data_IF_393881919365
#
_entry.id   IF_393881919365
#
_cell.length_a   1.000
_cell.length_b   1.000
_cell.length_c   1.000
_cell.angle_alpha   90.00
_cell.angle_beta   90.00
_cell.angle_gamma   90.00
#
_symmetry.space_group_name_H-M   'P 1'
#
loop_
_entity.id
_entity.type
_entity.pdbx_description
1 polymer ?
#
# COMPACT_ATOMS: atom_id res chain seq x y z
N UNK A 1 -19.09 6.43 1.33
CA UNK A 1 -17.67 5.50 1.49
C UNK A 1 -17.91 4.17 1.70
N UNK A 2 -17.68 2.99 0.90
CA UNK A 2 -17.54 1.54 1.33
C UNK A 2 -16.77 0.97 1.77
N UNK A 3 -16.81 -0.19 2.26
CA UNK A 3 -15.84 -1.16 3.50
C UNK A 3 -15.61 -2.34 2.14
N UNK A 4 -14.27 -2.66 1.94
CA UNK A 4 -13.75 -3.69 1.58
C UNK A 4 -12.32 -4.19 2.12
N UNK A 5 -11.69 -4.91 1.46
CA UNK A 5 -10.80 -6.15 1.65
C UNK A 5 -10.09 -6.51 0.40
N UNK A 6 -8.56 -5.76 0.76
CA UNK A 6 -7.40 -6.50 -0.03
C UNK A 6 -7.37 -7.70 0.22
N UNK A 7 -7.24 -9.35 -0.36
CA UNK A 7 -7.18 -10.45 0.14
C UNK A 7 -6.03 -10.66 0.10
N UNK A 8 -4.59 -9.65 -0.39
CA UNK A 8 -3.35 -9.68 -0.06
C UNK A 8 -3.16 -9.58 1.65
N UNK A 9 -4.45 -9.28 2.59
CA UNK A 9 -4.67 -8.74 3.67
C UNK A 9 -4.45 -10.15 4.37
N UNK A 10 -4.38 -11.63 4.05
CA UNK A 10 -4.71 -12.27 4.16
C UNK A 10 -3.41 -13.48 3.57
N UNK A 11 -2.74 -13.28 3.49
CA UNK A 11 -1.57 -14.27 1.74
C UNK A 11 -0.63 -14.88 3.24
N UNK A 12 -0.44 -14.38 4.59
CA UNK A 12 0.29 -15.98 5.53
C UNK A 12 -1.39 -16.57 5.91
N UNK A 13 -2.01 -16.35 6.51
CA UNK A 13 -3.35 -17.20 6.65
C UNK A 13 -3.34 -18.19 5.58
N UNK A 14 -3.81 -18.26 4.23
CA UNK A 14 -3.53 -18.64 2.93
C UNK A 14 -2.53 -19.38 2.60
N UNK A 15 -1.15 -19.14 3.02
CA UNK A 15 0.36 -20.14 3.05
C UNK A 15 -0.01 -20.93 3.35
N UNK A 16 -0.11 -20.58 5.08
CA UNK A 16 -0.52 -21.42 5.49
C UNK A 16 -1.40 -22.68 5.46
N UNK A 17 -2.51 -21.93 4.68
CA UNK A 17 -3.82 -22.67 4.22
C UNK A 17 -4.72 -23.22 5.49
N UNK A 18 -4.98 -22.36 6.34
CA UNK A 18 -5.72 -21.65 7.78
C UNK A 18 -6.66 -21.03 6.81
N UNK A 19 -6.91 -19.75 6.01
CA UNK A 19 -7.91 -19.42 5.11
C UNK A 19 -7.91 -19.38 3.65
N UNK A 20 -8.71 -20.43 3.44
CA UNK A 20 -8.80 -20.29 1.35
C UNK A 20 -9.64 -19.51 0.67
N UNK A 21 -9.35 -19.47 -0.33
CA UNK A 21 -10.09 -18.34 -1.25
C UNK A 21 -12.15 -18.26 -0.60
N UNK A 22 -12.52 -19.24 -0.26
CA UNK A 22 -13.81 -18.75 0.36
C UNK A 22 -14.04 -18.48 1.73
N UNK A 23 -12.86 -18.89 2.30
CA UNK A 23 -13.03 -18.74 3.63
C UNK A 23 -12.49 -17.00 3.63
N UNK A 24 -11.96 -16.45 3.12
CA UNK A 24 -11.83 -15.06 2.77
C UNK A 24 -12.63 -14.05 2.49
N UNK A 25 -13.24 -14.90 1.39
CA UNK A 25 -14.71 -14.18 0.97
C UNK A 25 -15.55 -14.10 2.41
N UNK A 26 -15.92 -15.20 2.85
CA UNK A 26 -16.88 -15.70 4.56
C UNK A 26 -16.46 -15.09 5.32
N UNK A 27 -15.47 -14.60 5.37
CA UNK A 27 -14.73 -13.56 6.45
C UNK A 27 -15.08 -12.12 6.30
N UNK A 28 -15.52 -11.26 4.93
CA UNK A 28 -15.24 -10.33 4.24
C UNK A 28 -17.13 -10.23 4.70
N UNK A 29 -18.24 -11.30 4.40
CA UNK A 29 -19.39 -11.17 4.47
C UNK A 29 -20.00 -11.77 5.64
N UNK A 30 -19.21 -12.56 6.60
CA UNK A 30 -20.08 -12.69 7.36
C UNK A 30 -19.51 -12.33 8.87
N UNK A 31 -17.79 -11.72 9.05
CA UNK A 31 -17.10 -11.23 10.25
C UNK A 31 -17.17 -9.58 10.29
N UNK A 32 -17.07 -9.00 9.22
CA UNK A 32 -16.69 -7.48 9.09
C UNK A 32 -18.24 -6.41 8.85
N UNK A 33 -18.50 -6.57 9.97
CA UNK A 33 -19.92 -5.51 10.02
C UNK A 33 -19.74 -4.60 8.96
N UNK A 34 -20.07 -4.66 8.07
CA UNK A 34 -20.04 -3.20 7.13
C UNK A 34 -19.41 -2.93 6.09
N UNK A 35 -18.80 -4.08 5.88
CA UNK A 35 -17.83 -4.45 4.30
C UNK A 35 -18.53 -5.52 3.50
N UNK A 36 -18.32 -5.18 2.51
CA UNK A 36 -18.75 -5.87 1.69
C UNK A 36 -17.86 -6.09 0.01
N UNK A 37 -16.79 -5.67 0.16
CA UNK A 37 -15.97 -5.30 -1.29
C UNK A 37 -15.09 -6.01 -0.85
N UNK A 38 -14.56 -6.81 -2.55
CA UNK A 38 -13.00 -7.72 -2.22
C UNK A 38 -12.45 -7.00 -3.90
N UNK A 39 -11.37 -6.84 -2.83
CA UNK A 39 -10.15 -6.67 -3.49
C UNK A 39 -9.36 -8.24 -3.99
N UNK A 40 -8.72 -8.27 -4.82
CA UNK A 40 -8.45 -9.07 -5.04
C UNK A 40 -6.82 -9.62 -6.15
N UNK A 41 -5.63 -10.14 -5.81
CA UNK A 41 -4.52 -10.15 -6.99
C UNK A 41 -5.07 -11.40 -7.52
N UNK A 42 -4.76 -11.16 -9.07
CA UNK A 42 -4.52 -12.52 -9.93
C UNK A 42 -3.86 -13.56 -9.93
N UNK A 43 -2.56 -13.17 -9.92
CA UNK A 43 -1.73 -14.43 -9.94
C UNK A 43 -1.60 -14.82 -8.29
N UNK A 44 -1.73 -14.19 -7.33
CA UNK A 44 -2.11 -14.89 -5.87
C UNK A 44 -2.83 -15.81 -5.80
N UNK A 45 -3.76 -15.34 -6.72
CA UNK A 45 -5.56 -15.91 -5.89
C UNK A 45 -6.22 -16.78 -6.85
N UNK A 46 -5.59 -16.82 -8.08
CA UNK A 46 -6.39 -17.36 -8.82
C UNK A 46 -5.97 -18.75 -10.16
N UNK A 47 -5.86 -19.78 -10.32
CA UNK A 47 -5.40 -20.41 -11.52
C UNK A 47 -5.66 -19.33 -12.81
N UNK A 48 -3.96 -18.53 -12.82
CA UNK A 48 -4.08 -17.43 -13.44
C UNK A 48 -3.29 -18.77 -14.98
N UNK A 49 -3.84 -17.91 -16.38
CA UNK A 49 -4.11 -16.53 -16.65
C UNK A 49 -5.59 -17.04 -16.67
N UNK A 50 -6.25 -17.93 -16.59
CA UNK A 50 -7.66 -18.26 -16.96
C UNK A 50 -8.23 -19.33 -15.71
N UNK A 51 -8.84 -19.11 -15.08
CA UNK A 51 -9.23 -20.20 -14.25
C UNK A 51 -10.81 -20.60 -14.21
N UNK A 52 -10.99 -21.13 -15.56
CA UNK A 52 -12.37 -21.61 -16.36
C UNK A 52 -13.66 -21.37 -15.54
N UNK A 53 -14.49 -21.65 -16.50
CA UNK A 53 -16.00 -21.75 -16.60
C UNK A 53 -16.47 -22.34 -14.99
N UNK A 54 -16.15 -23.29 -14.46
CA UNK A 54 -15.97 -23.86 -13.21
C UNK A 54 -15.83 -23.16 -12.49
N UNK A 55 -14.63 -22.61 -11.82
CA UNK A 55 -14.32 -21.12 -11.13
C UNK A 55 -15.39 -20.03 -10.99
N UNK A 56 -15.46 -19.46 -12.32
CA UNK A 56 -16.48 -18.52 -12.35
C UNK A 56 -18.03 -18.45 -12.13
N UNK A 57 -18.62 -19.91 -12.39
CA UNK A 57 -19.89 -20.11 -11.62
C UNK A 57 -19.76 -19.85 -9.93
N UNK A 58 -18.55 -20.80 -9.73
CA UNK A 58 -18.48 -20.93 -8.22
C UNK A 58 -18.23 -19.85 -7.39
N UNK A 59 -17.44 -18.86 -8.07
CA UNK A 59 -17.04 -17.28 -7.95
C UNK A 59 -18.17 -16.61 -7.48
N UNK A 60 -19.05 -16.55 -8.72
CA UNK A 60 -20.42 -15.83 -7.90
C UNK A 60 -21.66 -16.67 -7.30
N UNK A 61 -21.56 -18.09 -7.22
CA UNK A 61 -22.03 -18.47 -6.19
C UNK A 61 -21.67 -17.95 -4.61
N UNK A 62 -20.30 -17.71 -4.13
CA UNK A 62 -19.93 -17.84 -3.17
C UNK A 62 -19.99 -15.61 -2.89
N UNK A 63 -20.41 -14.94 -4.10
CA UNK A 63 -20.86 -13.81 -3.99
C UNK A 63 -21.91 -13.81 -3.71
N UNK A 64 -23.04 -14.65 -4.37
CA UNK A 64 -24.52 -14.67 -3.45
C UNK A 64 -24.46 -15.04 -2.02
N UNK A 65 -24.53 -16.00 -1.87
CA UNK A 65 -23.91 -16.57 -0.25
C UNK A 65 -23.21 -16.07 0.63
N UNK A 66 -22.30 -15.22 0.32
CA UNK A 66 -21.77 -13.88 1.41
C UNK A 66 -22.47 -12.77 1.46
N UNK A 67 -23.14 -12.13 0.12
CA UNK A 67 -23.74 -10.81 0.24
C UNK A 67 -22.29 -10.17 -0.22
N UNK A 68 -21.19 -10.58 -0.80
CA UNK A 68 -19.81 -9.53 -1.02
C UNK A 68 -19.90 -9.78 -2.77
N UNK A 69 -19.20 -8.19 -3.11
CA UNK A 69 -19.24 -7.73 -4.23
C UNK A 69 -17.62 -7.57 -4.45
N UNK A 70 -17.30 -7.94 -5.87
CA UNK A 70 -15.83 -8.12 -6.48
C UNK A 70 -15.79 -6.32 -7.23
N UNK A 71 -14.62 -5.61 -6.44
CA UNK A 71 -14.69 -4.47 -6.48
C UNK A 71 -13.32 -4.03 -7.48
N UNK A 72 -11.90 -4.43 -6.82
CA UNK A 72 -10.62 -3.96 -7.78
C UNK A 72 -10.10 -5.39 -7.79
N UNK A 73 -9.40 -5.54 -9.24
CA UNK A 73 -8.65 -6.26 -9.36
C UNK A 73 -7.44 -6.23 -9.59
N UNK A 74 -6.10 -6.39 -9.13
CA UNK A 74 -4.84 -6.16 -8.91
C UNK A 74 -4.05 -7.11 -9.86
N UNK A 75 -3.71 -6.40 -10.83
CA UNK A 75 -2.88 -7.23 -11.33
C UNK A 75 -1.58 -7.10 -11.80
N UNK A 76 -0.39 -7.54 -12.11
CA UNK A 76 1.01 -7.41 -12.07
C UNK A 76 1.23 -7.08 -13.54
N UNK A 77 2.32 -6.95 -13.60
CA UNK A 77 3.26 -6.75 -15.05
C UNK A 77 4.51 -6.80 -14.82
N UNK A 78 4.79 -8.18 -15.17
CA UNK A 78 6.05 -8.62 -15.12
C UNK A 78 6.85 -8.51 -16.74
N UNK A 79 7.61 -7.55 -16.87
CA UNK A 79 8.27 -7.23 -18.23
C UNK A 79 9.00 -8.29 -18.75
N UNK A 80 9.21 -9.02 -18.12
CA UNK A 80 10.46 -10.33 -17.89
C UNK A 80 9.90 -11.53 -18.33
N UNK A 81 8.90 -11.54 -18.67
CA UNK A 81 7.95 -12.58 -18.70
C UNK A 81 8.34 -13.81 -20.05
N UNK A 82 9.28 -13.25 -20.90
CA UNK A 82 10.15 -13.82 -21.73
C UNK A 82 11.56 -13.71 -21.83
N UNK A 83 12.34 -14.70 -21.92
CA UNK A 83 13.04 -14.80 -22.30
C UNK A 83 14.25 -14.32 -23.58
N UNK A 84 13.76 -13.74 -24.38
CA UNK A 84 14.53 -13.16 -25.50
C UNK A 84 14.21 -12.20 -25.81
N UNK A 85 13.16 -11.27 -24.79
CA UNK A 85 13.36 -9.94 -24.78
C UNK A 85 12.50 -9.39 -23.86
N UNK A 86 12.84 -7.93 -23.49
CA UNK A 86 12.01 -7.21 -22.66
C UNK A 86 10.70 -6.52 -22.97
N UNK A 87 9.17 -6.61 -22.66
CA UNK A 87 8.45 -6.72 -23.39
C UNK A 87 8.29 -5.28 -23.57
N UNK A 88 7.70 -5.15 -24.97
CA UNK A 88 6.95 -3.93 -25.82
C UNK A 88 5.77 -3.07 -24.85
N UNK A 89 5.35 -1.68 -25.11
CA UNK A 89 4.39 -1.37 -24.65
C UNK A 89 3.29 -1.76 -25.28
N UNK A 90 3.50 -2.33 -26.34
CA UNK A 90 2.32 -2.87 -26.60
C UNK A 90 1.71 -4.55 -26.27
N UNK A 91 3.05 -5.11 -25.88
CA UNK A 91 2.93 -6.41 -25.18
C UNK A 91 2.79 -6.20 -24.28
N UNK A 92 2.63 -5.10 -23.51
CA UNK A 92 2.20 -5.01 -21.73
C UNK A 92 0.89 -4.82 -21.62
N UNK A 93 0.24 -3.71 -22.70
CA UNK A 93 -1.05 -3.20 -22.83
C UNK A 93 -2.42 -4.68 -23.38
N UNK A 94 -1.31 -5.52 -24.35
CA UNK A 94 -1.88 -6.90 -24.73
C UNK A 94 -2.20 -7.66 -23.85
N UNK A 95 -1.25 -7.70 -22.90
CA UNK A 95 -1.79 -8.52 -21.29
C UNK A 95 -2.60 -7.45 -20.31
N UNK A 96 -2.40 -6.65 -20.12
CA UNK A 96 -3.18 -5.84 -19.06
C UNK A 96 -4.74 -5.38 -20.18
N UNK A 97 -4.57 -5.97 -21.47
CA UNK A 97 -6.01 -6.04 -22.10
C UNK A 97 -6.37 -7.49 -21.45
N UNK A 98 -6.03 -8.22 -21.53
CA UNK A 98 -6.49 -9.83 -20.93
C UNK A 98 -7.02 -9.72 -19.74
N UNK A 99 -6.18 -8.91 -18.76
CA UNK A 99 -6.69 -8.78 -17.18
C UNK A 99 -8.01 -8.09 -16.95
N UNK A 100 -7.85 -6.80 -18.27
CA UNK A 100 -9.35 -6.09 -18.17
C UNK A 100 -10.84 -6.79 -18.24
N UNK A 101 -10.34 -7.87 -19.47
CA UNK A 101 -11.44 -9.19 -19.44
C UNK A 101 -11.63 -10.01 -18.48
N UNK A 102 -10.55 -10.67 -18.32
CA UNK A 102 -10.91 -11.45 -16.68
C UNK A 102 -11.29 -10.79 -15.22
N UNK A 103 -11.23 -9.69 -15.23
CA UNK A 103 -11.79 -8.65 -14.32
C UNK A 103 -13.02 -8.76 -14.26
N UNK A 104 -13.54 -8.56 -15.90
CA UNK A 104 -14.82 -8.24 -16.09
C UNK A 104 -15.69 -9.49 -15.91
N UNK A 105 -14.79 -10.71 -16.35
CA UNK A 105 -15.81 -11.95 -16.68
C UNK A 105 -16.15 -12.32 -15.61
N UNK A 106 -15.29 -11.96 -13.83
CA UNK A 106 -15.25 -12.02 -12.76
C UNK A 106 -16.30 -11.30 -11.82
N UNK A 107 -17.03 -10.32 -12.40
CA UNK A 107 -17.59 -8.83 -12.33
C UNK A 107 -16.82 -7.73 -11.31
N UNK A 108 -15.63 -7.75 -11.34
CA UNK A 108 -14.82 -6.23 -10.91
C UNK A 108 -15.14 -5.62 -11.88
N UNK A 109 -15.31 -4.13 -10.44
CA UNK A 109 -15.60 -3.26 -11.02
C UNK A 109 -14.17 -1.80 -12.06
N UNK A 110 -13.43 -2.25 -11.47
CA UNK A 110 -11.65 -1.96 -11.60
C UNK A 110 -10.95 -2.86 -11.83
N UNK A 111 -9.83 -2.18 -12.30
CA UNK A 111 -8.37 -2.73 -12.45
C UNK A 111 -7.76 -1.64 -11.83
N UNK A 112 -6.94 -2.26 -10.93
CA UNK A 112 -5.43 -1.83 -10.37
C UNK A 112 -4.27 -2.19 -11.19
N UNK A 113 -3.39 -1.33 -11.46
CA UNK A 113 -2.28 -1.37 -12.16
C UNK A 113 -1.32 -0.69 -11.10
N UNK A 114 0.08 -1.71 -11.16
CA UNK A 114 1.38 -1.78 -10.52
C UNK A 114 1.84 -0.65 -10.51
N UNK A 115 2.14 0.51 -9.46
CA UNK A 115 3.14 1.39 -9.56
C UNK A 115 3.55 2.08 -10.78
N UNK A 116 4.88 1.00 -11.38
CA UNK A 116 5.74 1.11 -12.29
C UNK A 116 5.17 0.69 -13.35
N UNK A 117 3.82 0.20 -13.69
CA UNK A 117 3.37 0.38 -15.46
C UNK A 117 3.13 1.75 -15.79
N UNK A 118 3.63 1.80 -16.75
CA UNK A 118 3.75 3.07 -17.47
C UNK A 118 2.37 3.76 -18.13
N UNK A 119 2.02 5.08 -17.62
CA UNK A 119 1.31 5.95 -18.61
C UNK A 119 0.30 5.36 -20.02
N UNK A 120 1.61 4.93 -20.73
CA UNK A 120 1.25 4.89 -22.01
C UNK A 120 0.40 3.19 -22.15
N UNK A 121 1.02 2.35 -21.79
CA UNK A 121 0.43 0.88 -21.64
C UNK A 121 -0.91 0.98 -21.37
N UNK A 122 -1.37 1.76 -20.41
CA UNK A 122 -2.52 2.30 -19.44
C UNK A 122 -3.62 2.78 -20.86
N UNK A 123 -2.82 4.07 -21.27
CA UNK A 123 -3.87 4.60 -22.66
C UNK A 123 -4.41 3.78 -23.83
N UNK A 124 -3.21 2.98 -23.99
CA UNK A 124 -3.18 1.14 -25.04
C UNK A 124 -3.97 0.82 -24.86
N UNK A 125 -4.50 0.36 -23.59
CA UNK A 125 -5.83 -0.60 -22.81
C UNK A 125 -6.95 0.21 -22.89
N UNK A 126 -7.18 1.56 -22.57
CA UNK A 126 -8.08 2.42 -22.31
C UNK A 126 -9.18 2.27 -23.31
N UNK A 127 -9.24 1.93 -24.41
CA UNK A 127 -10.40 1.88 -25.02
C UNK A 127 -11.28 0.44 -25.09
N UNK A 128 -10.50 -0.60 -24.55
CA UNK A 128 -11.13 -1.84 -24.25
C UNK A 128 -11.66 -1.47 -23.06
N UNK A 129 -10.93 -0.88 -21.81
CA UNK A 129 -11.78 -0.51 -20.70
C UNK A 129 -12.78 0.49 -20.33
N UNK A 130 -12.71 1.36 -21.45
CA UNK A 130 -14.08 2.16 -21.65
C UNK A 130 -15.43 1.36 -22.30
N UNK A 131 -14.99 0.53 -23.25
CA UNK A 131 -15.87 -0.84 -24.06
C UNK A 131 -16.41 -1.57 -22.96
N UNK A 132 -15.70 -1.89 -22.08
CA UNK A 132 -16.15 -2.82 -21.02
C UNK A 132 -16.62 -2.11 -19.89
N UNK A 133 -16.42 -1.21 -19.44
CA UNK A 133 -16.93 -0.38 -18.57
C UNK A 133 -16.24 -0.91 -17.75
N UNK A 134 -14.69 -0.72 -17.38
CA UNK A 134 -13.76 -1.21 -16.42
C UNK A 134 -12.86 0.24 -16.42
N UNK A 135 -13.02 0.34 -14.97
CA UNK A 135 -11.92 2.02 -14.14
C UNK A 135 -10.71 1.04 -14.18
N UNK A 136 -9.69 2.07 -14.98
CA UNK A 136 -8.05 1.86 -14.66
C UNK A 136 -8.12 2.95 -13.73
N UNK A 137 -7.01 1.94 -12.43
CA UNK A 137 -6.71 2.86 -11.67
C UNK A 137 -4.70 2.59 -11.43
N UNK A 138 -4.15 3.56 -11.20
CA UNK A 138 -2.35 3.46 -11.32
C UNK A 138 -2.62 3.68 -9.84
N UNK A 139 -1.98 2.41 -8.99
CA UNK A 139 -1.33 2.96 -7.98
C UNK A 139 -0.71 3.77 -6.98
N UNK A 140 -0.67 4.22 -6.22
CA UNK A 140 0.17 5.88 -5.89
C UNK A 140 0.68 5.34 -4.29
N UNK A 141 1.99 4.46 -4.30
CA UNK A 141 2.53 4.00 -3.25
C UNK A 141 3.71 4.82 -2.52
N UNK A 142 4.34 4.67 -1.52
CA UNK A 142 5.95 5.60 -0.92
C UNK A 142 6.87 4.48 -2.08
N UNK A 143 7.49 5.65 -2.63
CA UNK A 143 7.91 6.49 -2.49
C UNK A 143 6.69 7.69 -2.96
N UNK A 144 6.26 7.71 -4.06
CA UNK A 144 5.34 8.45 -5.55
C UNK A 144 4.79 9.08 -4.20
N UNK A 145 4.90 10.75 -4.56
CA UNK A 145 4.00 11.81 -3.86
C UNK A 145 2.93 11.69 -4.64
N UNK A 146 1.57 12.38 -4.28
CA UNK A 146 0.47 13.15 -5.35
C UNK A 146 0.38 14.11 -6.11
N UNK A 147 1.50 14.70 -5.62
CA UNK A 147 1.73 15.74 -6.47
C UNK A 147 2.93 15.85 -7.36
N UNK A 148 3.09 14.54 -7.51
CA UNK A 148 4.19 13.49 -8.34
C UNK A 148 4.19 13.68 -9.53
N UNK A 149 4.85 13.71 -10.45
CA UNK A 149 5.07 13.76 -11.65
C UNK A 149 3.30 12.87 -12.89
N UNK A 150 3.89 11.96 -11.95
CA UNK A 150 3.05 10.34 -12.87
C UNK A 150 1.41 10.47 -12.29
N UNK A 151 1.23 11.29 -11.08
CA UNK A 151 -0.46 11.95 -11.05
C UNK A 151 -0.73 12.98 -11.65
N UNK A 152 0.19 13.94 -11.93
CA UNK A 152 0.01 15.18 -13.12
C UNK A 152 -0.60 14.59 -14.42
N UNK A 153 0.28 13.53 -14.74
CA UNK A 153 0.37 12.99 -16.40
C UNK A 153 -0.97 12.59 -16.11
N UNK A 154 -1.27 11.65 -15.34
CA UNK A 154 -2.78 11.36 -15.36
C UNK A 154 -3.81 12.06 -15.37
N UNK A 155 -3.85 13.25 -14.72
CA UNK A 155 -4.91 14.29 -14.04
C UNK A 155 -4.71 15.08 -15.39
N UNK A 156 -3.92 15.69 -16.37
CA UNK A 156 -3.84 16.33 -17.28
C UNK A 156 -4.41 15.09 -18.77
N UNK A 157 -4.14 14.24 -18.79
CA UNK A 157 -4.57 13.39 -19.60
C UNK A 157 -6.07 13.27 -19.45
N UNK A 158 -6.33 13.06 -18.48
CA UNK A 158 -7.64 12.80 -17.96
C UNK A 158 -8.73 14.05 -18.30
N UNK A 159 -8.26 15.48 -17.85
CA UNK A 159 -8.78 17.01 -18.48
C UNK A 159 -9.05 17.31 -19.81
N UNK A 160 -7.82 16.30 -20.41
CA UNK A 160 -7.49 16.58 -22.00
C UNK A 160 -8.67 16.05 -22.78
N UNK A 161 -8.84 14.71 -22.77
CA UNK A 161 -9.82 13.47 -22.86
C UNK A 161 -11.05 13.73 -22.54
N UNK A 162 -11.66 13.94 -21.30
CA UNK A 162 -12.57 14.11 -20.44
C UNK A 162 -13.17 12.32 -20.25
N UNK A 163 -12.13 11.51 -20.38
CA UNK A 163 -12.35 9.86 -20.36
C UNK A 163 -12.51 10.40 -18.43
N UNK A 164 -13.64 9.02 -18.12
CA UNK A 164 -14.09 8.95 -17.21
C UNK A 164 -13.60 7.14 -16.24
N UNK A 165 -12.58 6.42 -17.34
CA UNK A 165 -12.14 5.39 -16.99
C UNK A 165 -10.80 5.00 -16.45
N UNK A 166 -10.15 5.90 -15.99
CA UNK A 166 -8.56 6.04 -15.74
C UNK A 166 -8.79 7.26 -14.85
N UNK A 167 -7.91 6.48 -13.80
CA UNK A 167 -7.68 7.78 -12.27
C UNK A 167 -6.40 6.72 -11.73
N UNK A 168 -6.53 7.32 -10.23
CA UNK A 168 -5.12 6.69 -9.09
C UNK A 168 -6.26 6.11 -8.33
N UNK A 169 -5.40 5.33 -7.62
CA UNK A 169 -5.51 4.68 -6.53
C UNK A 169 -4.40 4.70 -5.37
N UNK A 170 -4.99 5.50 -4.44
CA UNK A 170 -4.06 6.18 -3.56
C UNK A 170 -3.94 4.98 -2.25
N UNK A 171 -2.82 4.57 -1.88
CA UNK A 171 -1.97 3.76 -1.07
C UNK A 171 -2.07 4.63 0.16
N UNK A 172 -2.88 4.55 1.40
CA UNK A 172 -2.19 4.72 2.64
C UNK A 172 -0.96 5.11 3.34
N UNK A 173 -0.25 3.96 2.59
CA UNK A 173 1.39 4.26 3.12
C UNK A 173 1.77 5.55 3.02
N UNK A 174 1.01 6.47 1.91
CA UNK A 174 1.47 7.73 1.56
C UNK A 174 1.34 8.62 2.59
N UNK A 175 0.68 8.75 3.74
CA UNK A 175 0.24 9.19 5.18
C UNK A 175 0.97 8.62 6.23
N UNK A 176 2.15 8.06 6.11
CA UNK A 176 2.70 7.02 7.08
C UNK A 176 3.64 8.76 7.72
N UNK A 177 3.38 8.53 8.85
CA UNK A 177 4.18 9.53 10.00
C UNK A 177 5.81 9.11 10.62
N UNK A 178 5.52 7.63 10.83
CA UNK A 178 6.65 7.26 11.54
C UNK A 178 7.04 5.95 11.85
N UNK A 179 7.77 5.15 11.53
CA UNK A 179 7.78 3.54 11.24
C UNK A 179 6.96 2.96 12.14
N UNK A 180 6.44 2.04 11.59
CA UNK A 180 5.62 0.98 12.12
C UNK A 180 5.97 0.03 13.46
N UNK A 181 5.16 -0.44 14.45
CA UNK A 181 5.57 -0.74 15.42
C UNK A 181 5.97 -2.31 15.01
N UNK A 182 5.76 -2.80 14.17
CA UNK A 182 5.88 -4.32 13.33
C UNK A 182 7.19 -4.35 12.53
N UNK A 183 7.41 -3.33 12.02
CA UNK A 183 8.92 -2.91 11.19
C UNK A 183 9.91 -2.72 12.54
N UNK A 184 9.47 -1.91 13.29
CA UNK A 184 10.47 -1.65 14.62
C UNK A 184 10.82 -3.07 15.27
N UNK A 185 9.79 -3.94 15.95
CA UNK A 185 9.84 -5.11 16.56
C UNK A 185 10.78 -6.16 15.75
N UNK A 186 10.53 -5.75 14.38
CA UNK A 186 11.55 -6.80 13.89
C UNK A 186 12.83 -6.95 13.51
N UNK A 187 13.46 -5.35 13.85
CA UNK A 187 14.62 -4.86 13.66
C UNK A 187 14.94 -5.43 15.03
N UNK A 188 14.69 -4.85 16.57
CA UNK A 188 14.91 -5.46 17.78
C UNK A 188 15.15 -6.72 17.61
N UNK A 189 13.75 -7.50 17.14
CA UNK A 189 14.41 -9.31 16.84
C UNK A 189 15.73 -9.77 16.24
N UNK A 190 16.13 -8.94 15.53
CA UNK A 190 17.87 -8.94 14.73
C UNK A 190 18.71 -8.14 15.49
N UNK A 191 18.84 -7.52 17.08
CA UNK A 191 19.57 -7.18 17.66
C UNK A 191 19.96 -5.90 17.51
N UNK A 192 18.86 -4.83 17.01
CA UNK A 192 18.60 -3.69 16.99
C UNK A 192 18.32 -3.04 18.72
N UNK A 193 19.11 -2.31 19.09
CA UNK A 193 18.77 -1.82 20.01
C UNK A 193 17.34 -1.00 20.39
N UNK A 194 16.60 -0.69 21.27
CA UNK A 194 15.06 -0.62 21.43
C UNK A 194 15.79 0.98 21.64
N UNK A 195 16.54 1.73 22.30
CA UNK A 195 16.95 3.57 22.08
C UNK A 195 16.88 3.63 20.39
N UNK A 196 17.64 2.76 19.40
CA UNK A 196 17.41 3.16 18.09
C UNK A 196 15.93 2.90 17.43
N UNK A 197 15.22 2.22 18.02
CA UNK A 197 14.10 2.26 17.70
C UNK A 197 13.21 3.76 17.90
N UNK A 198 13.99 3.98 19.39
CA UNK A 198 12.97 5.43 20.07
C UNK A 198 14.16 6.32 18.95
N UNK A 199 14.50 6.45 18.85
CA UNK A 199 15.54 7.61 18.33
C UNK A 199 14.96 7.80 16.59
N UNK A 200 14.59 6.13 16.41
CA UNK A 200 13.80 6.51 14.64
C UNK A 200 12.20 7.08 14.99
N UNK A 201 11.71 6.89 15.58
CA UNK A 201 10.39 7.61 16.30
C UNK A 201 10.67 8.97 16.39
N UNK A 202 11.77 9.45 16.92
CA UNK A 202 12.14 10.89 17.31
C UNK A 202 12.17 11.56 16.12
N UNK A 203 13.18 10.68 15.21
CA UNK A 203 13.82 11.31 14.25
C UNK A 203 12.73 11.24 12.84
N UNK A 204 11.59 10.81 12.99
CA UNK A 204 10.46 10.88 12.21
C UNK A 204 9.36 12.10 12.69
N UNK A 205 9.25 12.00 14.14
CA UNK A 205 8.31 13.58 14.30
C UNK A 205 8.90 14.82 14.02
N UNK A 206 10.35 14.87 14.31
CA UNK A 206 11.04 16.19 14.23
C UNK A 206 11.16 16.60 12.52
N UNK A 207 11.23 15.41 11.86
CA UNK A 207 10.87 15.47 10.24
C UNK A 207 9.93 15.97 10.09
N UNK A 208 8.55 15.57 10.55
CA UNK A 208 7.16 15.93 10.32
C UNK A 208 7.08 17.34 10.74
N UNK A 209 7.46 17.79 12.00
CA UNK A 209 7.46 19.56 12.30
C UNK A 209 8.17 20.14 11.84
N UNK A 210 9.53 19.75 10.78
CA UNK A 210 10.55 21.02 9.90
C UNK A 210 11.49 20.93 11.33
N UNK A 211 11.33 20.40 12.30
CA UNK A 211 12.34 20.85 13.37
C UNK A 211 13.87 20.04 13.19
N UNK A 212 14.15 19.53 11.72
CA UNK A 212 15.00 18.53 11.44
C UNK A 212 16.93 19.04 12.18
N UNK A 213 17.31 18.21 12.62
CA UNK A 213 19.18 18.30 12.58
C UNK A 213 19.73 17.95 11.42
N UNK A 214 19.41 17.19 10.52
CA UNK A 214 19.91 17.46 8.87
C UNK A 214 20.07 17.79 8.25
N UNK A 215 19.66 19.19 8.32
CA UNK A 215 19.54 20.14 6.71
C UNK A 215 18.55 19.76 5.87
N UNK A 216 18.60 20.81 4.89
CA UNK A 216 16.73 20.84 3.82
C UNK A 216 17.79 20.06 2.94
N UNK A 217 16.76 18.24 2.59
CA UNK A 217 17.03 18.04 2.02
C UNK A 217 15.94 17.56 1.15
N UNK A 218 16.12 17.30 -0.32
CA UNK A 218 15.09 16.74 -1.58
C UNK A 218 15.12 15.48 -1.54
N UNK A 219 14.30 14.93 -1.00
CA UNK A 219 14.18 13.29 -0.86
C UNK A 219 13.31 12.76 -2.65
N UNK A 220 13.04 13.45 -2.73
CA UNK A 220 11.80 13.36 -4.42
C UNK A 220 12.56 12.78 -5.44
N UNK A 221 13.82 12.51 -5.40
CA UNK A 221 14.37 11.85 -6.47
C UNK A 221 15.04 10.46 -6.29
N UNK A 222 14.59 9.94 -4.63
CA UNK A 222 14.88 8.78 -4.32
C UNK A 222 14.11 7.90 -3.83
N UNK A 223 14.09 6.98 -4.10
CA UNK A 223 13.27 5.81 -3.72
C UNK A 223 13.76 5.07 -2.14
N UNK A 224 12.99 4.99 -1.39
CA UNK A 224 13.27 4.04 0.10
C UNK A 224 14.08 2.82 -0.29
N UNK A 225 13.72 2.18 -1.10
CA UNK A 225 15.28 0.96 -1.76
C UNK A 225 16.33 1.65 -2.01
N UNK A 226 16.66 2.65 -2.99
CA UNK A 226 17.81 3.09 -3.37
C UNK A 226 18.68 3.48 -2.16
N UNK A 227 17.46 4.30 -1.00
CA UNK A 227 18.26 4.94 0.13
C UNK A 227 18.75 4.06 1.20
N UNK A 228 18.06 2.94 1.33
CA UNK A 228 18.35 2.13 2.25
C UNK A 228 20.21 1.33 1.67
N UNK A 229 19.70 0.98 0.22
CA UNK A 229 20.98 0.78 -0.30
C UNK A 229 22.72 1.50 -0.37
N UNK A 230 21.74 2.41 -0.20
CA UNK A 230 23.44 3.67 -0.61
C UNK A 230 23.53 4.11 1.19
N UNK A 231 22.41 4.15 1.88
CA UNK A 231 23.08 4.36 3.42
C UNK A 231 23.63 3.28 3.70
N UNK A 232 23.78 1.91 3.90
CA UNK A 232 24.12 0.30 3.85
C UNK A 232 25.83 0.98 3.23
N UNK A 233 25.86 1.27 1.64
CA UNK A 233 27.36 1.44 1.13
C UNK A 233 28.15 2.64 1.93
N UNK A 234 27.00 3.45 2.37
CA UNK A 234 28.04 4.48 3.09
C UNK A 234 28.63 4.35 4.60
N UNK A 235 27.33 3.46 5.48
CA UNK A 235 27.81 2.85 6.54
C UNK A 235 29.09 1.79 6.73
N UNK A 236 29.20 1.02 5.48
CA UNK A 236 30.28 0.23 4.96
C UNK A 236 31.79 0.55 4.27
N UNK A 237 32.05 1.87 3.78
CA UNK A 237 32.42 2.33 3.01
C UNK A 237 32.71 3.72 3.06
N UNK A 238 32.30 4.48 3.57
CA UNK A 238 32.28 5.60 4.30
C UNK A 238 32.18 6.81 2.68
N UNK A 239 31.26 5.79 1.77
CA UNK A 239 31.17 6.96 0.25
C UNK A 239 29.80 6.62 -0.02
N UNK A 240 29.17 7.68 -0.52
CA UNK A 240 27.79 7.77 -0.94
C UNK A 240 27.66 8.83 -2.16
N UNK A 241 26.55 9.09 -3.03
CA UNK A 241 26.73 10.53 -3.84
C UNK A 241 26.92 11.82 -2.92
N UNK A 242 27.46 12.20 -3.28
CA UNK A 242 27.98 13.94 -2.57
C UNK A 242 26.52 14.13 -2.24
N UNK A 243 25.37 14.60 -2.51
CA UNK A 243 24.04 15.11 -1.96
C UNK A 243 23.50 14.76 -0.87
N UNK A 244 24.38 13.14 -0.63
CA UNK A 244 23.26 12.45 0.41
C UNK A 244 24.42 12.34 2.21
N UNK A 245 25.62 12.78 1.75
CA UNK A 245 26.92 12.47 2.54
C UNK A 245 26.30 13.86 4.00
N UNK A 246 25.74 14.90 3.96
CA UNK A 246 25.20 15.39 5.09
C UNK A 246 24.32 14.84 5.52
N UNK A 247 23.17 14.34 4.96
CA UNK A 247 21.90 13.38 5.40
C UNK A 247 22.45 12.53 6.39
N UNK A 248 23.01 11.26 6.03
CA UNK A 248 23.84 10.23 5.78
C UNK A 248 24.71 10.37 7.51
N UNK A 249 25.37 11.52 7.35
CA UNK A 249 26.47 11.77 8.72
C UNK A 249 25.69 12.73 9.57
N UNK A 250 24.73 13.33 9.14
CA UNK A 250 23.66 14.16 9.93
C UNK A 250 22.64 12.14 10.87
N UNK A 251 22.34 11.50 10.67
CA UNK A 251 21.52 10.39 11.09
C UNK A 251 22.74 9.82 12.01
N UNK A 252 23.49 9.46 11.89
CA UNK A 252 24.90 9.08 12.30
C UNK A 252 24.81 9.39 13.51
N UNK A 253 24.99 11.12 13.65
CA UNK A 253 25.13 11.70 14.49
C UNK A 253 24.43 11.43 15.91
N UNK A 254 22.86 11.61 14.72
CA UNK A 254 21.82 12.00 15.61
C UNK A 254 21.52 10.61 16.66
N UNK A 255 21.80 9.66 15.52
CA UNK A 255 22.04 8.55 16.34
C UNK A 255 23.28 7.49 17.57
N UNK A 256 24.49 8.42 17.07
CA UNK A 256 25.27 8.40 18.18
C UNK A 256 25.13 8.87 19.68
N UNK A 257 24.40 10.11 19.66
CA UNK A 257 23.62 10.75 20.22
C UNK A 257 22.92 9.86 21.21
N UNK A 258 22.00 9.42 20.80
CA UNK A 258 20.89 8.55 21.27
C UNK A 258 21.22 6.93 22.06
N UNK A 259 22.30 6.51 20.90
CA UNK A 259 22.30 4.91 20.97
C UNK A 259 23.50 4.85 21.43
N UNK A 260 23.72 4.12 22.63
CA UNK A 260 24.91 3.69 23.16
C UNK A 260 25.63 3.14 22.56
N UNK A 261 27.21 3.17 21.84
CA UNK A 261 27.99 2.40 20.60
C UNK A 261 26.99 2.03 19.94
N UNK A 262 26.20 2.76 19.13
CA UNK A 262 25.76 2.43 17.80
C UNK A 262 25.98 0.82 16.90
N UNK A 263 25.39 0.19 16.46
CA UNK A 263 25.57 -0.72 15.79
C UNK A 263 25.44 0.06 13.98
N UNK A 264 25.93 -0.98 12.94
CA UNK A 264 25.33 -0.52 11.88
C UNK A 264 23.74 -0.52 11.75
N UNK A 265 23.48 -1.58 12.37
CA UNK A 265 22.04 -2.13 12.34
C UNK A 265 20.69 -1.15 13.39
N UNK A 266 21.38 -0.44 13.88
CA UNK A 266 20.87 0.74 14.89
C UNK A 266 20.78 1.97 13.77
N UNK A 267 22.22 2.24 13.26
CA UNK A 267 22.29 3.88 12.20
C UNK A 267 21.00 3.10 10.93
N UNK A 268 20.66 2.41 10.69
CA UNK A 268 19.68 1.70 9.69
C UNK A 268 18.24 2.04 10.54
N UNK A 269 18.15 1.09 10.96
CA UNK A 269 16.50 1.37 11.57
C UNK A 269 16.00 3.45 11.97
N UNK A 270 17.15 3.69 12.79
CA UNK A 270 16.79 5.57 12.74
C UNK A 270 16.79 6.02 11.03
N UNK A 271 17.63 5.47 10.03
CA UNK A 271 17.33 5.73 8.73
C UNK A 271 15.91 5.75 8.10
N UNK A 272 15.00 4.75 8.68
CA UNK A 272 13.84 4.33 8.45
C UNK A 272 12.63 5.90 8.50
N UNK A 273 13.14 6.45 9.48
CA UNK A 273 12.73 7.52 9.74
C UNK A 273 12.60 8.29 7.93
N UNK A 274 13.50 8.54 7.26
CA UNK A 274 13.71 9.61 5.84
C UNK A 274 12.78 8.63 4.93
N UNK A 275 12.44 7.62 5.25
CA UNK A 275 12.02 6.97 3.89
C UNK A 275 10.14 6.81 3.80
N UNK A 276 9.33 7.80 4.39
CA UNK A 276 8.27 8.19 4.59
C UNK A 276 7.70 9.38 3.60
N UNK A 277 6.77 9.56 3.29
CA UNK A 277 5.97 9.90 1.93
C UNK A 277 5.66 11.50 2.64
N UNK A 278 5.04 11.49 3.83
CA UNK A 278 4.49 12.66 4.75
C UNK A 278 3.34 13.36 3.20
N UNK A 279 2.39 13.02 2.76
CA UNK A 279 1.69 13.78 1.78
C UNK A 279 0.71 14.29 2.68
N UNK A 280 0.21 15.28 1.96
CA UNK A 280 -0.60 16.27 2.04
C UNK A 280 -1.83 16.07 2.52
N UNK A 281 -2.56 15.79 3.13
CA UNK A 281 -4.20 15.05 2.94
C UNK A 281 -5.24 15.85 2.21
N UNK A 282 -4.99 17.73 2.09
CA UNK A 282 -5.76 18.17 1.05
C UNK A 282 -5.39 18.29 0.03
N UNK A 283 -4.06 17.19 -0.67
CA UNK A 283 -3.59 17.05 -1.82
C UNK A 283 -4.75 15.89 -2.45
N UNK A 284 -4.76 14.59 -1.76
CA UNK A 284 -6.22 13.71 -1.32
C UNK A 284 -7.27 14.47 -1.62
N UNK A 285 -7.99 15.61 -0.82
CA UNK A 285 -9.06 15.89 -1.12
C UNK A 285 -9.39 16.55 -2.34
N UNK A 286 -7.94 17.01 -2.78
CA UNK A 286 -8.42 18.02 -4.38
C UNK A 286 -8.35 16.57 -5.69
N UNK A 287 -7.66 15.86 -5.10
CA UNK A 287 -7.65 14.78 -5.91
C UNK A 287 -9.16 13.62 -6.12
N UNK A 288 -9.79 13.85 -5.38
CA UNK A 288 -10.83 13.03 -4.86
C UNK A 288 -11.89 12.13 -5.71
N UNK A 289 -12.09 12.95 -6.61
CA UNK A 289 -12.82 13.02 -8.01
C UNK A 289 -12.16 11.79 -8.99
N UNK A 290 -10.95 11.58 -9.24
CA UNK A 290 -9.92 11.25 -10.09
C UNK A 290 -9.94 9.80 -9.03
N UNK A 291 -9.99 9.32 -7.72
CA UNK A 291 -10.13 8.26 -7.48
C UNK A 291 -10.39 7.16 -7.24
N UNK A 292 -10.11 5.87 -7.88
CA UNK A 292 -10.93 4.90 -8.74
C UNK A 292 -11.18 4.21 -7.24
N UNK A 293 -10.47 3.69 -6.64
CA UNK A 293 -10.26 2.91 -4.96
C UNK A 293 -9.14 2.96 -4.32
N UNK A 294 -9.48 3.01 -2.61
CA UNK A 294 -8.08 3.20 -1.71
C UNK A 294 -7.92 1.80 -1.64
N UNK A 295 -6.83 2.05 -0.94
CA UNK A 295 -5.18 0.86 -0.19
C UNK A 295 -5.48 1.53 0.84
N UNK A 296 -6.21 1.15 1.94
CA UNK A 296 -5.73 1.22 3.00
C UNK A 296 -5.13 0.51 3.58
N UNK A 297 -3.97 0.97 3.45
CA UNK A 297 -2.41 0.24 4.07
C UNK A 297 -2.36 0.47 5.60
N UNK A 298 -1.83 -1.13 6.27
CA UNK A 298 -2.01 -0.66 7.71
C UNK A 298 -1.09 -1.46 8.12
N UNK A 299 0.06 -1.45 9.19
CA UNK A 299 0.69 -2.36 9.74
C UNK A 299 0.75 -2.79 10.73
N UNK A 300 -0.11 -2.26 11.78
CA UNK A 300 -0.15 -2.66 13.47
C UNK A 300 -1.28 -1.93 14.04
N UNK A 301 -2.25 -2.79 14.36
CA UNK A 301 -3.62 -2.38 14.85
C UNK A 301 -3.82 -2.42 16.21
N UNK A 302 -3.49 -1.36 16.88
CA UNK A 302 -3.14 -1.13 18.31
C UNK A 302 -4.33 -0.68 18.96
N UNK A 303 -4.48 -1.22 20.20
CA UNK A 303 -5.88 -0.75 21.22
C UNK A 303 -5.49 0.70 21.31
N UNK A 304 -6.47 2.07 20.87
CA UNK A 304 -6.36 3.30 21.59
C UNK A 304 -6.55 3.52 23.13
N UNK A 305 -5.56 3.84 23.86
CA UNK A 305 -5.79 3.80 25.44
C UNK A 305 -6.68 4.76 26.00
N UNK A 306 -7.72 4.24 26.62
CA UNK A 306 -8.75 4.51 27.32
C UNK A 306 -9.62 4.88 26.38
N UNK A 307 -9.68 4.45 25.54
CA UNK A 307 -11.06 3.72 24.32
C UNK A 307 -11.30 2.57 24.35
N UNK A 308 -12.02 1.90 24.77
CA UNK A 308 -11.98 0.39 25.02
C UNK A 308 -12.64 -0.23 23.96
N UNK A 309 -11.90 -1.12 23.14
CA UNK A 309 -12.52 -1.86 21.41
C UNK A 309 -12.20 -0.66 20.28
N UNK A 310 -11.81 0.58 20.46
CA UNK A 310 -11.04 1.24 19.46
C UNK A 310 -9.66 0.70 19.06
N UNK A 311 -9.54 0.58 17.96
CA UNK A 311 -8.02 0.73 17.54
C UNK A 311 -7.61 1.70 16.23
N UNK A 312 -6.35 1.92 15.88
CA UNK A 312 -5.28 2.21 15.39
C UNK A 312 -4.46 2.12 15.09
N UNK A 313 -3.71 2.20 13.90
CA UNK A 313 -2.73 2.20 13.36
C UNK A 313 -1.82 3.55 13.63
N UNK A 314 -1.12 3.80 14.63
CA UNK A 314 0.13 4.65 15.16
C UNK A 314 0.98 5.09 14.11
N UNK A 315 1.34 4.45 13.03
CA UNK A 315 2.07 5.13 11.90
C UNK A 315 1.67 5.58 10.71
N UNK A 316 0.01 5.79 10.71
CA UNK A 316 -0.26 6.03 9.50
C UNK A 316 -1.64 7.24 9.90
N UNK A 317 -1.17 8.18 9.34
CA UNK A 317 -2.46 9.78 9.86
C UNK A 317 -3.95 8.93 8.74
N UNK A 318 -4.94 7.94 9.83
CA UNK A 318 -5.95 7.79 9.25
C UNK A 318 -6.87 8.49 9.25
N UNK A 319 -7.31 9.66 10.37
CA UNK A 319 -7.82 10.43 10.30
C UNK A 319 -8.31 11.39 9.30
N UNK A 320 -7.01 12.16 8.89
CA UNK A 320 -6.80 13.16 8.21
C UNK A 320 -7.20 12.85 6.68
N UNK A 321 -6.54 11.14 5.96
CA UNK A 321 -6.74 10.73 4.92
C UNK A 321 -7.94 10.43 4.50
N UNK A 322 -8.63 9.57 5.77
CA UNK A 322 -10.42 10.02 5.63
C UNK A 322 -11.44 11.17 5.91
N UNK A 323 -10.70 11.67 6.31
CA UNK A 323 -11.97 13.03 6.30
C UNK A 323 -11.24 13.75 5.05
N UNK A 324 -10.13 13.89 4.15
CA UNK A 324 -9.60 14.15 3.45
C UNK A 324 -10.76 13.49 2.02
N UNK A 325 -11.09 12.92 2.21
CA UNK A 325 -11.89 11.68 0.81
C UNK A 325 -13.30 12.28 1.33
N UNK A 326 -13.58 12.39 2.27
CA UNK A 326 -14.85 12.77 2.45
C UNK A 326 -15.15 13.72 2.20
N UNK A 327 -14.51 14.81 2.85
CA UNK A 327 -14.68 16.35 1.76
C UNK A 327 -14.40 16.52 0.46
N UNK A 328 -13.50 15.74 0.00
CA UNK A 328 -13.36 16.09 -1.42
C UNK A 328 -14.33 15.08 -2.37
N UNK A 329 -15.54 14.14 -1.54
CA UNK A 329 -16.83 13.96 -1.97
C UNK A 329 -16.66 12.55 -2.08
N UNK A 330 -15.49 11.62 -2.03
CA UNK A 330 -15.35 10.02 -2.54
C UNK A 330 -16.50 9.24 -1.92
N UNK A 331 -17.23 8.55 -2.86
CA UNK A 331 -17.77 7.91 -2.49
C UNK A 331 -17.36 6.38 -2.54
N UNK A 332 -16.98 5.61 -2.40
CA UNK A 332 -16.23 4.56 -3.34
C UNK A 332 -15.43 3.72 -2.73
N UNK A 333 -15.20 2.49 -2.64
CA UNK A 333 -14.03 1.50 -1.89
C UNK A 333 -13.03 1.74 -1.21
N UNK A 334 -13.17 1.89 0.17
CA UNK A 334 -11.79 1.65 0.75
C UNK A 334 -11.49 0.51 1.39
N UNK A 335 -10.09 -0.53 1.11
CA UNK A 335 -9.78 -1.45 0.99
C UNK A 335 -8.73 -1.84 2.12
N UNK A 336 -9.09 -2.53 3.10
CA UNK A 336 -8.16 -3.12 4.22
C UNK A 336 -6.81 -3.35 3.46
N UNK A 337 -5.63 -3.01 3.46
CA UNK A 337 -4.22 -3.60 2.85
C UNK A 337 -3.52 -3.82 4.30
N UNK A 338 -3.32 -5.17 4.67
CA UNK A 338 -3.07 -5.39 5.70
C UNK A 338 -1.33 -5.72 5.24
N UNK A 339 -0.32 -4.83 5.62
CA UNK A 339 1.39 -4.94 5.11
C UNK A 339 1.75 -5.42 6.13
N UNK A 340 1.60 -5.34 7.46
CA UNK A 340 2.59 -5.77 9.11
C UNK A 340 3.07 -7.30 9.04
N UNK A 341 2.36 -8.19 8.53
CA UNK A 341 2.87 -9.30 8.24
C UNK A 341 3.79 -9.73 8.10
N UNK A 342 4.22 -8.88 6.87
CA UNK A 342 5.99 -9.14 6.32
C UNK A 342 6.94 -9.17 7.16
N UNK A 343 6.52 -8.48 8.67
CA UNK A 343 7.92 -8.42 9.25
C UNK A 343 7.35 -9.27 10.91
N UNK A 344 6.55 -10.37 10.18
CA UNK A 344 6.81 -11.36 11.33
C UNK A 344 7.49 -12.88 10.73
N UNK A 345 8.02 -12.81 9.55
CA UNK A 345 8.56 -13.93 8.51
C UNK A 345 9.25 -14.69 9.59
N UNK A 346 10.15 -14.01 10.42
CA UNK A 346 10.89 -14.64 11.16
C UNK A 346 10.84 -15.36 12.93
N UNK A 347 9.40 -16.02 12.92
CA UNK A 347 9.00 -16.22 13.94
C UNK A 347 8.20 -17.12 13.34
N UNK A 348 7.91 -18.38 14.50
CA UNK A 348 7.15 -19.29 14.84
C UNK A 348 6.09 -19.01 14.14
N UNK A 349 4.98 -19.81 13.33
CA UNK A 349 3.50 -19.44 13.09
C UNK A 349 2.89 -19.17 14.48
N UNK A 350 2.85 -19.56 15.56
CA UNK A 350 2.15 -19.37 16.94
C UNK A 350 2.92 -17.94 17.39
N UNK A 351 3.52 -17.42 16.76
CA UNK A 351 4.36 -15.90 17.12
C UNK A 351 3.61 -15.17 16.12
N UNK A 352 3.20 -15.41 14.94
CA UNK A 352 3.52 -14.47 14.40
C UNK A 352 1.72 -13.82 14.75
N UNK A 353 1.62 -12.41 13.63
CA UNK A 353 -0.08 -11.82 13.84
C UNK A 353 -1.15 -12.43 13.24
N UNK A 354 -2.10 -12.48 13.93
CA UNK A 354 -3.59 -12.71 13.47
C UNK A 354 -3.84 -11.64 12.43
N UNK A 355 -3.60 -12.11 11.12
CA UNK A 355 -4.19 -11.37 9.94
C UNK A 355 -5.59 -11.15 9.95
N UNK A 356 -6.32 -11.95 10.69
CA UNK A 356 -8.02 -11.81 10.44
C UNK A 356 -8.20 -11.13 11.71
N UNK A 357 -7.86 -10.82 12.52
CA UNK A 357 -7.82 -10.46 13.81
C UNK A 357 -7.38 -8.46 13.30
N UNK A 358 -5.92 -8.66 13.01
CA UNK A 358 -5.87 -7.38 12.34
C UNK A 358 -6.64 -6.75 11.41
N UNK A 359 -7.20 -7.39 10.64
CA UNK A 359 -8.30 -6.50 9.61
C UNK A 359 -9.69 -6.33 10.30
N UNK A 360 -10.06 -7.31 11.39
CA UNK A 360 -10.78 -6.89 11.91
C UNK A 360 -10.59 -5.33 12.96
N UNK A 361 -9.90 -5.32 13.36
CA UNK A 361 -9.58 -4.07 13.64
C UNK A 361 -9.35 -3.10 13.01
N UNK A 362 -9.00 -3.11 12.18
CA UNK A 362 -9.02 -2.65 10.54
C UNK A 362 -10.32 -1.75 10.63
N UNK A 363 -10.95 -2.51 10.32
CA UNK A 363 -12.50 -2.71 9.89
C UNK A 363 -13.44 -1.28 10.99
N UNK A 364 -12.97 -2.23 12.44
CA UNK A 364 -13.54 -1.15 13.39
C UNK A 364 -13.17 0.36 13.14
N UNK A 365 -11.92 0.47 13.08
CA UNK A 365 -11.13 2.25 12.90
C UNK A 365 -11.49 2.46 11.63
N UNK A 366 -12.11 1.88 10.24
CA UNK A 366 -12.37 2.19 9.22
C UNK A 366 -14.26 2.81 9.07
N UNK A 367 -14.69 2.06 9.77
CA UNK A 367 -16.17 2.18 10.38
C UNK A 367 -16.38 3.59 11.03
N UNK A 368 -15.22 3.59 12.29
CA UNK A 368 -15.80 4.60 12.87
C UNK A 368 -15.11 5.89 12.45
N UNK A 369 -14.42 6.13 11.55
CA UNK A 369 -14.04 7.01 10.75
C UNK A 369 -14.83 7.41 9.48
N UNK A 370 -15.39 6.47 9.20
CA UNK A 370 -15.88 6.65 7.86
C UNK A 370 -17.75 7.03 7.89
N UNK A 371 -18.47 6.65 9.15
CA UNK A 371 -19.35 7.55 9.43
C UNK A 371 -19.82 8.81 9.74
N UNK A 372 -20.21 9.56 8.94
CA UNK A 372 -20.92 10.68 9.41
C UNK A 372 -22.44 10.82 9.29
#
# INVERSE_FOLDING_TARGET
MKLGVSFYSYQQAQFFKELDLEGQIREVGEHLPGADGIELIDEMSLRYPDPGDAFIRQWFSWMEKYGTVPVTMDVSMDVLQFRDHVMSYEECAERLKHDIRLAKSLGFQNVRVLSTTPLAVMILALPLAEELDIKLGKEIHQPMPLEGRQVKEIIEFIEHTGTTHLGIVPDFGIFQTRPSEALLGWFERRGVQHEATEASVELAHLLNEGETPLGLIDMSFHTAGNLRVEFKQYLETGNCQSQLVDLFSGVKRFSDERVPQASNMDYIVVAEALMLSRTSPDILRQLADHVVSVHAKFYNMSPIPDHPGQFQDIAIDYESGIAALQQGGFQGYVNSEYEGQRYWQDRWRADMMDEVEQVRRHQEMLRRLTKK
#
